data_IF_480509433862
#
_entry.id   IF_480509433862
#
_cell.length_a   1.000
_cell.length_b   1.000
_cell.length_c   1.000
_cell.angle_alpha   90.00
_cell.angle_beta   90.00
_cell.angle_gamma   90.00
#
_symmetry.space_group_name_H-M   'P 1'
#
loop_
_entity.id
_entity.type
_entity.pdbx_description
1 polymer ?
#
# COMPACT_ATOMS: atom_id res chain seq x y z
N UNK A 1 11.14 7.74 20.49
CA UNK A 1 11.37 7.50 19.73
C UNK A 1 10.57 6.91 18.19
N UNK A 2 10.79 7.60 17.30
CA UNK A 2 10.17 7.27 16.02
C UNK A 2 10.38 6.16 15.78
N UNK A 3 8.65 5.57 15.23
CA UNK A 3 8.18 4.43 14.74
C UNK A 3 8.61 4.56 13.15
N UNK A 4 8.41 5.26 12.83
CA UNK A 4 8.69 5.85 11.11
C UNK A 4 7.59 5.37 10.41
N UNK A 5 6.50 4.91 10.74
CA UNK A 5 5.52 4.17 10.06
C UNK A 5 4.85 4.96 9.09
N UNK A 6 4.48 4.29 7.58
CA UNK A 6 3.70 4.31 6.40
C UNK A 6 2.65 3.85 6.17
N UNK A 7 1.85 4.82 5.82
CA UNK A 7 0.34 4.39 4.98
C UNK A 7 0.95 4.63 3.24
N UNK A 8 0.31 3.17 2.86
CA UNK A 8 0.92 3.46 1.21
C UNK A 8 -0.34 3.47 0.89
N UNK A 9 -0.92 4.55 -0.26
CA UNK A 9 -1.99 4.29 -0.92
C UNK A 9 -1.58 4.18 -2.41
N UNK A 10 -2.38 2.31 -2.43
CA UNK A 10 -2.65 2.38 -4.17
C UNK A 10 -3.65 2.28 -4.78
N UNK A 11 -3.75 2.27 -5.98
CA UNK A 11 -5.04 2.29 -6.60
C UNK A 11 -4.69 0.75 -7.63
N UNK A 12 -5.63 -0.04 -7.95
CA UNK A 12 -5.24 -1.28 -8.75
C UNK A 12 -6.99 -1.14 -9.81
N UNK A 13 -6.78 -1.66 -10.97
CA UNK A 13 -7.39 -1.93 -11.52
C UNK A 13 -8.70 -2.62 -11.16
N UNK A 14 -8.78 -3.55 -10.09
CA UNK A 14 -9.90 -4.14 -9.90
C UNK A 14 -9.46 -4.89 -8.16
N UNK A 15 -10.54 -5.46 -7.56
CA UNK A 15 -10.28 -5.61 -6.34
C UNK A 15 -9.12 -7.28 -6.19
N UNK A 16 -9.54 -8.03 -7.46
CA UNK A 16 -8.42 -9.29 -7.44
C UNK A 16 -7.12 -9.11 -7.63
N UNK A 17 -6.52 -7.89 -8.37
CA UNK A 17 -5.14 -7.16 -8.50
C UNK A 17 -4.86 -6.59 -6.70
N UNK A 18 -5.68 -6.12 -6.45
CA UNK A 18 -5.24 -5.50 -4.89
C UNK A 18 -5.29 -6.99 -4.29
N UNK A 19 -5.71 -7.85 -4.34
CA UNK A 19 -6.14 -8.84 -3.23
C UNK A 19 -4.50 -9.75 -3.56
N UNK A 20 -4.36 -9.68 -4.81
CA UNK A 20 -2.96 -10.45 -4.88
C UNK A 20 -1.98 -9.18 -4.50
N UNK A 21 -1.87 -8.48 -5.28
CA UNK A 21 -0.55 -7.61 -4.50
C UNK A 21 -0.59 -7.63 -2.75
N UNK A 22 -1.76 -7.21 -2.07
CA UNK A 22 -1.91 -7.11 -0.98
C UNK A 22 -1.20 -8.30 -0.01
N UNK A 23 -1.74 -9.67 -0.76
CA UNK A 23 -1.14 -10.80 -0.17
C UNK A 23 0.40 -11.15 -0.06
N UNK A 24 1.05 -11.08 -1.47
CA UNK A 24 2.25 -10.77 -1.86
C UNK A 24 2.66 -10.29 -0.35
N UNK A 25 2.62 -8.87 -0.79
CA UNK A 25 3.23 -7.66 0.72
C UNK A 25 3.35 -8.12 1.90
N UNK A 26 2.26 -9.17 2.56
CA UNK A 26 1.74 -9.68 3.97
C UNK A 26 2.68 -10.67 4.01
N UNK A 27 3.07 -12.11 2.69
CA UNK A 27 3.15 -12.72 3.01
C UNK A 27 5.01 -12.49 3.16
N UNK A 28 5.25 -12.05 2.12
CA UNK A 28 6.82 -11.27 2.12
C UNK A 28 7.38 -10.43 3.35
N UNK A 29 6.40 -10.39 4.35
CA UNK A 29 6.97 -9.15 5.59
C UNK A 29 7.01 -8.13 5.29
N UNK A 30 6.83 -7.69 4.02
CA UNK A 30 7.00 -6.53 3.47
C UNK A 30 6.10 -5.37 4.19
N UNK A 31 4.62 -5.95 4.54
CA UNK A 31 3.73 -4.79 5.14
C UNK A 31 3.26 -5.60 6.46
N UNK A 32 2.98 -4.59 7.41
CA UNK A 32 2.12 -5.77 8.58
C UNK A 32 0.45 -5.49 7.94
N UNK A 33 0.04 -4.92 7.22
CA UNK A 33 -1.81 -5.23 7.01
C UNK A 33 -1.54 -4.38 5.38
N UNK A 34 -2.59 -5.29 4.95
CA UNK A 34 -3.25 -4.42 3.60
C UNK A 34 -4.64 -4.20 3.70
N UNK A 35 -5.27 -3.22 3.06
CA UNK A 35 -6.60 -2.93 3.38
C UNK A 35 -6.77 -2.77 2.23
N UNK A 36 -8.34 -3.39 1.74
CA UNK A 36 -8.72 -3.06 0.05
C UNK A 36 -10.22 -2.59 0.57
N UNK A 37 -10.23 -1.66 -0.62
CA UNK A 37 -11.53 -0.88 -0.40
C UNK A 37 -12.03 -0.43 -2.06
N UNK A 38 -13.34 -1.52 -2.39
CA UNK A 38 -13.27 -1.78 -3.66
C UNK A 38 -14.75 -0.40 -4.06
N UNK A 39 -14.91 -0.73 -5.30
CA UNK A 39 -16.19 0.37 -5.51
C UNK A 39 -15.50 2.21 -6.15
N UNK A 40 -14.25 2.35 -5.91
CA UNK A 40 -14.09 3.64 -5.81
C UNK A 40 -13.93 4.06 -7.67
N UNK A 41 -14.33 5.21 -7.47
CA UNK A 41 -14.34 5.89 -8.93
C UNK A 41 -13.45 7.00 -9.38
N UNK A 42 -12.68 6.80 -10.08
CA UNK A 42 -11.26 7.99 -10.60
C UNK A 42 -12.00 8.89 -11.57
N UNK A 43 -11.58 9.71 -11.71
CA UNK A 43 -11.71 10.67 -12.42
C UNK A 43 -10.16 11.48 -12.52
N UNK A 44 -9.58 11.16 -13.84
CA UNK A 44 -8.32 11.97 -14.24
C UNK A 44 -8.31 12.20 -15.31
N UNK A 45 -6.73 13.22 -15.80
CA UNK A 45 -6.82 13.37 -17.29
C UNK A 45 -5.49 12.77 -17.47
N UNK A 46 -5.26 12.08 -18.64
CA UNK A 46 -4.69 11.34 -19.32
C UNK A 46 -4.51 11.53 -20.59
N UNK A 47 -2.85 12.00 -21.40
CA UNK A 47 -3.05 12.52 -22.68
C UNK A 47 -3.53 13.43 -23.37
N UNK A 48 -4.46 14.13 -22.38
CA UNK A 48 -5.20 15.30 -22.32
C UNK A 48 -6.53 14.82 -22.88
N UNK A 49 -6.66 14.22 -22.74
CA UNK A 49 -8.16 13.86 -22.21
C UNK A 49 -8.96 13.29 -20.53
N UNK A 50 -10.30 13.21 -20.42
CA UNK A 50 -10.61 13.41 -19.10
C UNK A 50 -11.06 11.98 -19.10
N UNK A 51 -11.04 11.07 -18.02
CA UNK A 51 -11.24 9.75 -18.37
C UNK A 51 -11.62 9.58 -16.55
N UNK A 52 -12.91 8.58 -16.94
CA UNK A 52 -13.34 7.59 -15.74
C UNK A 52 -13.10 6.17 -15.93
N UNK A 53 -12.50 5.68 -14.29
CA UNK A 53 -12.29 3.91 -14.20
C UNK A 53 -12.84 4.17 -12.87
N UNK A 54 -13.83 2.53 -12.78
CA UNK A 54 -13.43 2.26 -11.30
C UNK A 54 -12.31 1.31 -11.19
N UNK A 55 -11.81 1.95 -9.84
CA UNK A 55 -10.98 1.34 -9.57
C UNK A 55 -11.11 0.60 -7.87
N UNK A 56 -9.69 -0.11 -7.64
CA UNK A 56 -10.11 -0.39 -6.04
C UNK A 56 -8.92 0.59 -5.22
N UNK A 57 -8.94 0.29 -4.08
CA UNK A 57 -8.29 0.88 -2.95
C UNK A 57 -7.47 0.00 -2.09
N UNK A 58 -5.89 -0.02 -2.81
CA UNK A 58 -5.37 -0.78 -1.74
C UNK A 58 -4.49 -0.12 -0.70
N UNK A 59 -5.06 0.01 0.80
CA UNK A 59 -3.74 0.40 1.62
C UNK A 59 -2.77 -0.58 2.13
N UNK A 60 -1.86 0.44 2.72
CA UNK A 60 -0.86 -0.74 2.83
C UNK A 60 0.09 0.16 4.32
N UNK A 61 0.29 -0.83 5.52
CA UNK A 61 0.60 0.02 6.60
C UNK A 61 1.93 -0.65 6.78
N UNK A 62 3.03 0.18 6.79
CA UNK A 62 4.51 -0.62 6.47
C UNK A 62 5.31 0.28 7.79
N UNK A 63 6.47 0.11 7.67
CA UNK A 63 7.57 0.46 8.38
C UNK A 63 8.22 1.63 7.26
N UNK A 64 8.74 2.59 7.22
CA UNK A 64 9.73 3.53 6.12
C UNK A 64 11.08 2.92 5.64
N UNK A 65 11.34 1.30 6.22
CA UNK A 65 12.60 0.61 5.81
C UNK A 65 11.88 -0.23 4.85
N UNK A 66 10.45 -0.30 4.37
CA UNK A 66 10.01 -1.34 3.55
C UNK A 66 9.66 -0.83 2.02
N UNK A 67 9.19 0.26 1.93
CA UNK A 67 8.59 1.54 0.94
C UNK A 67 9.32 1.25 0.03
N UNK A 68 10.59 1.55 -0.47
CA UNK A 68 10.94 0.99 -1.60
C UNK A 68 10.92 -0.22 -2.27
N UNK A 69 11.45 -1.56 -1.10
CA UNK A 69 10.39 -2.83 -1.40
C UNK A 69 9.01 -3.08 -1.83
N UNK A 70 8.23 -2.21 -0.88
CA UNK A 70 7.05 -2.54 -1.42
C UNK A 70 6.47 -1.87 -2.80
N UNK A 71 6.97 -0.50 -2.90
CA UNK A 71 6.67 0.40 -4.38
C UNK A 71 7.47 -0.81 -5.60
N UNK A 72 8.83 -1.44 -5.32
CA UNK A 72 9.06 -2.76 -6.40
C UNK A 72 8.11 -3.62 -6.62
N UNK A 73 7.74 -4.18 -6.09
CA UNK A 73 6.73 -5.38 -5.51
C UNK A 73 5.36 -4.88 -6.63
N UNK A 74 4.96 -3.30 -6.13
CA UNK A 74 3.57 -3.40 -6.52
C UNK A 74 4.07 -2.95 -8.01
N UNK A 75 5.10 -2.38 -8.39
CA UNK A 75 4.95 -2.06 -9.62
C UNK A 75 5.51 -3.24 -10.64
N UNK A 76 5.99 -4.35 -10.28
CA UNK A 76 6.28 -5.61 -10.88
C UNK A 76 5.22 -5.92 -11.02
N UNK A 77 4.00 -6.60 -9.89
CA UNK A 77 2.91 -7.32 -10.11
C UNK A 77 1.37 -6.17 -10.78
N UNK A 78 1.93 -5.30 -11.01
CA UNK A 78 0.79 -4.07 -11.71
C UNK A 78 0.46 -4.24 -12.88
N UNK A 79 -1.03 -4.41 -13.14
CA UNK A 79 -1.00 -4.30 -14.69
C UNK A 79 -1.06 -2.65 -15.45
N UNK A 80 -0.89 -2.08 -14.73
CA UNK A 80 -0.37 -0.79 -15.04
C UNK A 80 0.63 -0.16 -15.35
N UNK A 81 1.26 0.30 -16.51
CA UNK A 81 2.74 1.08 -16.59
C UNK A 81 3.05 1.85 -15.56
N UNK A 82 2.28 2.61 -15.17
CA UNK A 82 2.43 3.40 -14.22
C UNK A 82 1.60 3.15 -13.20
N UNK A 83 1.78 2.60 -12.08
CA UNK A 83 0.67 2.43 -11.19
C UNK A 83 0.91 3.77 -9.88
N UNK A 84 -0.29 3.94 -9.33
CA UNK A 84 0.16 5.26 -8.20
C UNK A 84 0.15 4.31 -7.22
N UNK A 85 1.54 4.93 -6.57
CA UNK A 85 1.94 4.48 -5.04
C UNK A 85 2.48 5.51 -4.46
N UNK A 86 1.66 6.05 -3.60
CA UNK A 86 1.80 7.11 -2.58
C UNK A 86 2.53 6.71 -1.31
N UNK A 87 3.14 7.71 -0.45
CA UNK A 87 3.37 7.62 0.71
C UNK A 87 3.14 8.45 1.52
N UNK A 88 2.48 8.10 3.07
CA UNK A 88 1.84 8.98 3.75
C UNK A 88 2.39 8.58 5.14
N UNK A 89 3.09 10.29 5.60
CA UNK A 89 3.52 10.09 7.25
C UNK A 89 2.43 9.31 7.73
N UNK A 90 2.51 8.23 9.13
CA UNK A 90 1.50 7.96 10.41
C UNK A 90 1.87 8.93 11.38
N UNK A 91 1.34 9.50 11.70
CA UNK A 91 1.32 9.88 13.16
C UNK A 91 1.66 9.30 14.06
N UNK A 92 2.59 9.39 14.95
CA UNK A 92 3.37 8.60 15.94
C UNK A 92 2.46 8.78 17.33
N UNK A 93 2.12 10.05 17.58
CA UNK A 93 1.65 10.35 18.61
C UNK A 93 0.50 10.65 18.91
N UNK A 94 -0.35 9.80 17.94
CA UNK A 94 -1.76 10.23 17.83
C UNK A 94 -2.26 8.57 17.47
N UNK A 95 -3.54 8.50 18.10
CA UNK A 95 -3.94 7.13 17.63
C UNK A 95 -3.82 5.69 18.88
N UNK A 96 -3.81 4.82 18.81
CA UNK A 96 -4.17 3.66 19.21
C UNK A 96 -2.53 2.75 19.46
N UNK A 97 -1.36 3.03 20.68
CA UNK A 97 -0.25 3.18 20.66
C UNK A 97 0.08 1.55 20.34
N UNK A 98 -1.01 0.75 21.03
CA UNK A 98 -0.50 -1.13 20.69
C UNK A 98 -0.79 -1.35 19.39
N UNK A 99 -1.86 -0.61 18.72
CA UNK A 99 -1.85 -0.69 17.11
C UNK A 99 -0.60 -0.48 16.35
N UNK A 100 0.00 0.61 16.69
CA UNK A 100 1.24 1.38 16.40
C UNK A 100 2.18 0.14 16.66
N UNK A 101 2.12 -0.31 17.44
CA UNK A 101 3.50 -1.44 17.89
C UNK A 101 3.12 -2.25 17.19
N UNK A 102 1.86 -2.80 16.75
CA UNK A 102 1.91 -4.26 16.27
C UNK A 102 2.44 -3.49 14.63
N UNK A 103 2.01 -2.39 13.98
CA UNK A 103 2.50 -2.16 13.02
C UNK A 103 3.92 -2.16 12.67
N UNK A 104 4.86 -1.66 13.86
CA UNK A 104 6.07 -1.59 13.62
C UNK A 104 6.76 -3.17 13.63
N UNK A 105 6.23 -3.96 14.45
CA UNK A 105 6.78 -5.32 15.08
C UNK A 105 6.35 -5.83 13.51
N UNK A 106 5.18 -6.31 13.14
CA UNK A 106 4.90 -6.88 11.98
C UNK A 106 5.83 -6.47 10.50
N UNK A 107 6.19 -5.59 10.46
CA UNK A 107 6.58 -4.64 9.32
C UNK A 107 8.10 -5.29 9.32
N UNK A 108 8.66 -5.66 10.77
CA UNK A 108 10.26 -5.75 10.99
C UNK A 108 10.63 -6.86 10.52
N UNK A 109 9.38 -7.91 10.80
CA UNK A 109 9.81 -8.85 10.46
C UNK A 109 10.88 -9.40 9.40
N UNK A 110 11.60 -10.45 9.48
CA UNK A 110 12.75 -11.08 8.15
C UNK A 110 11.55 -11.49 7.21
N UNK A 111 12.46 -11.21 6.07
CA UNK A 111 12.36 -10.86 4.63
C UNK A 111 11.83 -12.41 4.42
N UNK A 112 10.49 -12.68 4.01
CA UNK A 112 10.58 -14.01 3.27
C UNK A 112 11.23 -14.50 1.95
N UNK A 113 11.90 -15.14 1.43
CA UNK A 113 12.45 -15.16 -0.03
C UNK A 113 11.87 -16.43 -0.24
#
# INVERSE_FOLDING_TARGET
MYKNLRLLYVTTSNRKEAQKIGRALVEQNLAACANIIDGMESIYKWEGEIREDKECVLLIKTHFSRVRKVTRLVKDMHSYEVPCVISLTITEDEGNREYLDWVEEMSKQPFKL
#
